data_IF_330650237341
#
_entry.id   IF_330650237341
#
_cell.length_a   1.000
_cell.length_b   1.000
_cell.length_c   1.000
_cell.angle_alpha   90.00
_cell.angle_beta   90.00
_cell.angle_gamma   90.00
#
_symmetry.space_group_name_H-M   'P 1'
#
loop_
_entity.id
_entity.type
_entity.pdbx_description
1 polymer ?
#
# COMPACT_ATOMS: atom_id res chain seq x y z
N UNK A 1 -1.24 -10.46 23.88
CA UNK A 1 -2.28 -11.80 23.40
C UNK A 1 -3.28 -10.89 23.56
N UNK A 2 -3.85 -9.96 24.45
CA UNK A 2 -4.91 -8.81 24.40
C UNK A 2 -4.64 -7.79 23.44
N UNK A 3 -3.56 -6.59 23.41
CA UNK A 3 -3.15 -6.33 22.65
C UNK A 3 -3.37 -6.75 21.28
N UNK A 4 -2.79 -7.85 20.90
CA UNK A 4 -2.60 -8.42 19.65
C UNK A 4 -4.20 -8.57 19.00
N UNK A 5 -5.26 -9.18 20.01
CA UNK A 5 -6.94 -9.41 19.63
C UNK A 5 -7.10 -8.24 18.97
N UNK A 6 -7.01 -6.99 19.88
CA UNK A 6 -7.56 -5.58 20.13
C UNK A 6 -7.38 -5.33 18.57
N UNK A 7 -5.57 -5.06 17.85
CA UNK A 7 -5.35 -4.68 16.77
C UNK A 7 -5.68 -5.25 15.35
N UNK A 8 -5.85 -6.74 15.77
CA UNK A 8 -6.71 -7.57 14.84
C UNK A 8 -7.80 -7.44 14.48
N UNK A 9 -8.30 -7.12 15.01
CA UNK A 9 -10.35 -6.81 15.83
C UNK A 9 -10.39 -5.03 14.47
N UNK A 10 -9.40 -4.08 14.87
CA UNK A 10 -9.47 -3.43 14.00
C UNK A 10 -8.64 -3.16 12.24
N UNK A 11 -7.77 -3.91 12.41
CA UNK A 11 -7.40 -4.62 11.36
C UNK A 11 -8.60 -5.37 10.52
N UNK A 12 -9.58 -6.03 11.09
CA UNK A 12 -10.53 -6.52 10.15
C UNK A 12 -11.65 -5.75 10.00
N UNK A 13 -11.80 -4.74 10.82
CA UNK A 13 -12.91 -4.05 10.93
C UNK A 13 -12.62 -2.88 9.54
N UNK A 14 -11.28 -2.62 9.55
CA UNK A 14 -10.54 -1.71 7.89
C UNK A 14 -10.77 -2.93 6.24
N UNK A 15 -10.13 -4.12 7.13
CA UNK A 15 -10.07 -4.80 5.71
C UNK A 15 -11.77 -4.90 5.15
N UNK A 16 -12.78 -5.02 6.50
CA UNK A 16 -14.23 -5.10 5.87
C UNK A 16 -15.21 -3.94 4.92
N UNK A 17 -14.18 -2.77 5.01
CA UNK A 17 -14.74 -1.82 4.28
C UNK A 17 -13.12 -2.02 2.61
N UNK A 18 -14.08 -1.05 1.31
CA UNK A 18 -13.24 -1.29 0.52
C UNK A 18 -11.88 0.21 0.66
N UNK A 19 -10.91 0.33 0.48
CA UNK A 19 -9.93 0.96 0.92
C UNK A 19 -10.08 2.60 0.08
N UNK A 20 -11.02 2.38 -0.78
CA UNK A 20 -11.13 3.56 -1.76
C UNK A 20 -12.66 4.60 -0.77
N UNK A 21 -13.34 3.53 0.00
CA UNK A 21 -14.53 3.97 0.75
C UNK A 21 -14.02 5.14 2.16
N UNK A 22 -13.27 4.08 2.83
CA UNK A 22 -12.19 4.80 3.91
C UNK A 22 -11.40 6.21 3.47
N UNK A 23 -10.65 6.04 2.09
CA UNK A 23 -10.18 7.48 1.71
C UNK A 23 -11.04 8.16 1.67
N UNK A 24 -12.48 8.04 1.01
CA UNK A 24 -13.56 8.90 0.78
C UNK A 24 -13.96 9.74 1.71
N UNK A 25 -14.03 8.89 2.83
CA UNK A 25 -14.38 9.47 4.43
C UNK A 25 -13.80 10.00 4.67
N UNK A 26 -12.05 9.90 4.59
CA UNK A 26 -11.11 10.60 5.34
C UNK A 26 -11.15 11.94 4.31
N UNK A 27 -10.95 11.98 3.20
CA UNK A 27 -10.64 13.15 2.20
C UNK A 27 -11.82 14.47 2.90
N UNK A 28 -13.59 13.86 2.99
CA UNK A 28 -14.21 14.03 3.43
C UNK A 28 -14.37 15.17 4.77
N UNK A 29 -13.71 14.82 5.68
CA UNK A 29 -12.91 15.38 6.62
C UNK A 29 -11.96 16.28 6.29
N UNK A 30 -11.22 15.78 6.18
CA UNK A 30 -9.60 17.04 5.82
C UNK A 30 -9.57 17.09 4.49
N UNK A 31 -9.95 18.49 4.25
CA UNK A 31 -9.37 19.22 2.97
C UNK A 31 -8.61 18.43 1.74
N UNK A 32 -8.74 18.30 0.92
CA UNK A 32 -7.82 17.80 -0.55
C UNK A 32 -6.83 18.08 -0.81
N UNK A 33 -5.65 18.04 0.12
CA UNK A 33 -4.40 18.44 0.10
C UNK A 33 -3.69 16.83 0.23
N UNK A 34 -2.37 17.18 0.00
CA UNK A 34 -1.37 16.19 -0.26
C UNK A 34 -1.49 15.21 1.17
N UNK A 35 -1.22 15.97 2.40
CA UNK A 35 -1.16 15.43 3.67
C UNK A 35 -2.76 14.46 3.79
N UNK A 36 -3.98 15.03 3.25
CA UNK A 36 -5.11 14.30 3.72
C UNK A 36 -5.16 13.37 2.81
N UNK A 37 -4.49 13.19 1.36
CA UNK A 37 -4.39 11.72 0.91
C UNK A 37 -3.31 10.60 1.59
N UNK A 38 -2.31 10.96 1.57
CA UNK A 38 -1.16 10.87 2.32
C UNK A 38 -2.14 9.71 3.75
N UNK A 39 -3.40 10.44 4.69
CA UNK A 39 -3.60 9.98 5.77
C UNK A 39 -4.66 8.79 5.29
N UNK A 40 -5.15 9.39 4.00
CA UNK A 40 -6.42 8.39 3.44
C UNK A 40 -5.99 7.28 3.31
N UNK A 41 -4.60 7.30 2.09
CA UNK A 41 -4.03 6.31 1.77
C UNK A 41 -3.91 4.98 3.39
N UNK A 42 -2.64 5.71 3.93
CA UNK A 42 -2.55 5.19 4.80
C UNK A 42 -3.52 4.54 6.11
N UNK A 43 -4.62 5.17 6.14
CA UNK A 43 -5.60 4.35 7.10
C UNK A 43 -6.34 3.48 6.36
N UNK A 44 -7.09 3.71 4.50
CA UNK A 44 -7.49 2.61 3.90
C UNK A 44 -6.76 1.45 3.55
N UNK A 45 -5.16 1.68 3.71
CA UNK A 45 -4.43 0.09 3.54
C UNK A 45 -3.65 -0.49 4.94
N UNK A 46 -4.27 0.27 6.02
CA UNK A 46 -3.24 -0.07 7.34
C UNK A 46 -4.10 -1.69 7.81
N UNK A 47 -5.25 -1.82 8.13
CA UNK A 47 -5.94 -3.52 8.21
C UNK A 47 -5.32 -3.92 7.47
N UNK A 48 -4.75 -3.95 6.25
CA UNK A 48 -3.95 -5.33 4.82
C UNK A 48 -2.75 -5.49 5.86
N UNK A 49 -1.78 -3.84 5.88
CA UNK A 49 -0.35 -4.42 6.45
C UNK A 49 -0.25 -4.96 8.06
N UNK A 50 -1.23 -4.46 8.64
CA UNK A 50 -1.45 -5.18 9.94
C UNK A 50 -1.80 -6.90 10.01
N UNK A 51 -2.39 -7.01 9.39
CA UNK A 51 -2.43 -8.67 9.09
C UNK A 51 -1.28 -9.11 8.55
N UNK A 52 -0.75 -8.36 7.31
CA UNK A 52 0.65 -8.87 6.68
C UNK A 52 1.22 -8.94 7.77
N UNK A 53 1.80 -8.10 8.03
CA UNK A 53 2.75 -8.51 9.27
C UNK A 53 2.69 -9.10 10.64
N UNK A 54 1.71 -9.01 11.03
CA UNK A 54 1.01 -10.29 11.75
C UNK A 54 1.58 -11.80 11.30
N UNK A 55 1.18 -12.14 10.47
CA UNK A 55 1.06 -14.01 9.69
C UNK A 55 2.78 -13.57 9.39
N UNK A 56 3.51 -13.07 8.29
CA UNK A 56 5.01 -12.67 8.50
C UNK A 56 5.84 -12.76 10.00
N UNK A 57 5.79 -12.35 10.96
CA UNK A 57 6.16 -12.03 11.88
C UNK A 57 5.97 -13.78 12.49
N UNK A 58 4.88 -14.31 12.35
CA UNK A 58 4.34 -15.74 13.35
C UNK A 58 4.94 -16.73 12.44
N UNK A 59 4.98 -16.45 10.69
CA UNK A 59 5.25 -17.65 10.41
C UNK A 59 6.97 -17.44 10.08
N UNK A 60 8.05 -16.61 10.66
CA UNK A 60 9.07 -16.50 10.91
C UNK A 60 9.50 -17.15 12.15
N UNK A 61 8.81 -17.08 13.13
CA UNK A 61 8.80 -17.52 14.49
C UNK A 61 8.87 -18.72 14.46
N UNK A 62 8.11 -19.35 13.28
CA UNK A 62 8.25 -20.88 12.86
C UNK A 62 9.25 -21.25 12.04
N UNK A 63 10.16 -20.95 11.64
CA UNK A 63 11.17 -21.72 11.12
C UNK A 63 12.38 -22.05 12.16
N UNK A 64 13.04 -22.83 11.34
CA UNK A 64 13.72 -23.99 12.08
C UNK A 64 14.96 -23.11 13.07
N UNK A 65 15.63 -21.99 12.35
CA UNK A 65 16.55 -21.72 12.73
C UNK A 65 16.46 -20.49 13.07
N UNK A 66 15.57 -20.05 13.86
CA UNK A 66 15.17 -19.58 14.77
C UNK A 66 14.83 -20.40 15.79
N UNK A 67 14.06 -21.39 16.05
CA UNK A 67 13.84 -22.34 17.32
C UNK A 67 15.02 -22.73 17.33
N UNK A 68 16.13 -23.34 16.47
CA UNK A 68 17.51 -23.96 16.75
C UNK A 68 18.70 -22.04 17.97
N UNK A 69 18.29 -21.32 17.68
CA UNK A 69 19.09 -20.24 17.58
C UNK A 69 19.08 -20.07 19.08
N UNK A 70 18.51 -20.17 19.97
CA UNK A 70 18.53 -20.43 21.93
C UNK A 70 19.61 -21.49 22.25
N UNK A 71 19.58 -22.50 21.47
CA UNK A 71 20.82 -23.73 21.29
C UNK A 71 21.84 -23.36 21.41
N UNK A 72 22.42 -22.12 20.46
CA UNK A 72 23.75 -21.86 20.80
C UNK A 72 24.19 -20.60 21.28
N UNK A 73 23.51 -20.61 22.45
CA UNK A 73 23.33 -19.48 23.42
C UNK A 73 22.77 -18.29 23.64
N UNK A 74 22.66 -17.86 22.31
CA UNK A 74 21.35 -16.52 22.04
C UNK A 74 20.34 -16.10 22.97
N UNK A 75 20.51 -14.90 23.32
CA UNK A 75 19.37 -14.53 24.09
C UNK A 75 18.05 -14.29 23.09
N UNK A 76 16.88 -14.53 23.48
CA UNK A 76 16.01 -13.60 22.69
C UNK A 76 15.88 -12.92 22.60
N UNK A 77 16.26 -11.29 22.63
CA UNK A 77 17.05 -10.34 21.81
C UNK A 77 17.91 -10.31 20.47
N UNK A 78 19.03 -11.27 20.94
CA UNK A 78 19.87 -11.32 19.98
C UNK A 78 19.15 -11.98 18.65
N UNK A 79 18.11 -12.86 18.88
CA UNK A 79 17.69 -13.98 17.72
C UNK A 79 16.68 -12.88 17.31
N UNK A 80 15.90 -11.57 18.17
CA UNK A 80 15.08 -11.34 17.07
C UNK A 80 16.14 -9.97 16.65
N UNK A 81 16.90 -9.49 16.97
CA UNK A 81 17.58 -8.12 16.31
C UNK A 81 18.69 -8.80 15.12
N UNK A 82 19.26 -10.34 15.24
CA UNK A 82 20.15 -10.64 13.99
C UNK A 82 19.16 -11.77 13.18
N UNK A 83 18.68 -12.09 13.56
CA UNK A 83 17.70 -13.22 12.26
C UNK A 83 16.29 -12.60 11.91
N UNK A 84 15.25 -12.31 12.96
CA UNK A 84 13.95 -12.48 12.98
C UNK A 84 13.99 -10.70 12.32
N UNK A 85 14.28 -9.56 12.77
CA UNK A 85 14.18 -8.20 12.06
C UNK A 85 14.64 -8.00 10.48
N UNK A 86 16.15 -8.26 10.45
CA UNK A 86 16.20 -8.93 9.36
C UNK A 86 15.49 -9.31 7.92
N UNK A 87 15.20 -10.79 7.81
CA UNK A 87 14.25 -11.89 7.55
C UNK A 87 13.11 -10.45 7.36
N UNK A 88 12.19 -10.14 8.34
CA UNK A 88 10.83 -9.19 8.24
C UNK A 88 11.33 -8.05 7.10
N UNK A 89 12.53 -7.26 7.52
CA UNK A 89 12.81 -6.17 6.38
C UNK A 89 12.71 -6.35 5.03
N UNK A 90 13.54 -7.12 4.36
CA UNK A 90 13.68 -7.96 3.41
C UNK A 90 12.06 -8.63 2.78
N UNK A 91 11.17 -8.74 3.27
CA UNK A 91 10.05 -9.25 3.10
C UNK A 91 8.49 -7.62 2.96
N UNK A 92 9.25 -7.23 4.08
CA UNK A 92 8.65 -5.86 3.73
C UNK A 92 9.11 -5.49 2.46
N UNK A 93 10.05 -4.95 2.20
CA UNK A 93 10.57 -4.41 1.06
C UNK A 93 9.82 -5.22 -0.81
N UNK A 94 9.76 -6.36 -0.40
CA UNK A 94 8.82 -7.37 -1.26
C UNK A 94 7.90 -6.58 -1.24
N UNK A 95 7.28 -6.91 -0.59
CA UNK A 95 5.63 -6.14 -0.56
C UNK A 95 5.55 -4.82 -0.56
N UNK A 96 6.59 -3.60 -0.32
CA UNK A 96 6.21 -2.32 -0.98
C UNK A 96 6.59 -2.72 -2.14
N UNK A 97 7.42 -2.85 -2.84
CA UNK A 97 7.85 -3.03 -4.39
C UNK A 97 6.55 -3.14 -5.08
N UNK A 98 5.81 -4.55 -4.18
CA UNK A 98 4.66 -5.22 -5.31
C UNK A 98 3.75 -3.97 -4.90
N UNK A 99 3.24 -3.58 -4.26
CA UNK A 99 2.17 -2.13 -3.70
C UNK A 99 2.01 -0.85 -4.57
N UNK A 100 3.63 -0.71 -4.63
CA UNK A 100 3.88 0.55 -5.16
C UNK A 100 2.81 0.78 -6.53
N UNK A 101 2.74 0.06 -7.69
CA UNK A 101 1.92 0.20 -8.57
C UNK A 101 0.61 0.43 -8.25
N UNK A 102 -0.28 -0.53 -7.40
CA UNK A 102 -1.50 -0.35 -6.51
C UNK A 102 -1.78 0.58 -5.94
N UNK A 103 -0.06 1.90 -5.21
CA UNK A 103 -0.58 2.56 -4.92
C UNK A 103 -1.14 4.05 -5.74
N UNK A 104 0.04 3.89 -6.64
CA UNK A 104 -0.03 4.91 -7.46
C UNK A 104 -1.08 4.80 -8.06
N UNK A 105 -1.98 3.67 -8.93
CA UNK A 105 -3.48 3.68 -9.51
C UNK A 105 -4.72 4.05 -8.63
N UNK A 106 -4.27 4.06 -6.75
CA UNK A 106 -4.87 4.30 -5.81
C UNK A 106 -5.35 5.44 -5.59
N UNK A 107 -4.05 6.25 -5.83
CA UNK A 107 -3.88 7.79 -6.08
C UNK A 107 -4.86 8.38 -7.17
N UNK A 108 -3.99 8.28 -8.63
CA UNK A 108 -4.73 8.53 -9.73
C UNK A 108 -6.54 7.70 -9.87
N UNK A 109 -6.83 7.15 -9.38
CA UNK A 109 -8.12 6.54 -8.94
C UNK A 109 -9.33 7.86 -7.83
N UNK A 110 -8.61 8.12 -7.05
CA UNK A 110 -9.10 9.46 -6.40
C UNK A 110 -8.65 10.48 -6.91
N UNK A 111 -7.72 10.79 -7.67
CA UNK A 111 -7.84 12.28 -8.77
C UNK A 111 -8.96 12.36 -9.45
N UNK A 112 -9.17 10.95 -10.37
CA UNK A 112 -9.74 11.14 -11.53
C UNK A 112 -11.33 11.43 -11.09
N UNK A 113 -11.70 10.83 -9.61
CA UNK A 113 -13.08 11.30 -9.11
C UNK A 113 -12.94 12.26 -8.48
N UNK A 114 -12.33 13.74 -8.50
CA UNK A 114 -11.94 14.71 -8.47
C UNK A 114 -11.84 14.91 -6.76
N UNK A 115 -10.84 13.86 -6.03
CA UNK A 115 -10.68 14.06 -4.65
C UNK A 115 -8.77 13.91 -4.42
N UNK A 116 -8.19 14.35 -6.09
CA UNK A 116 -6.51 14.43 -5.55
C UNK A 116 -6.17 15.75 -5.30
N UNK A 117 -4.85 16.07 -5.36
CA UNK A 117 -4.47 16.70 -4.80
C UNK A 117 -4.94 18.21 -5.95
N UNK A 118 -4.89 19.21 -4.97
CA UNK A 118 -5.18 20.48 -6.16
C UNK A 118 -4.39 21.43 -7.09
N UNK A 119 -4.44 21.56 -7.94
CA UNK A 119 -3.77 22.90 -8.26
C UNK A 119 -2.96 23.57 -7.89
N UNK A 120 -1.78 24.05 -8.45
CA UNK A 120 -0.81 23.74 -9.09
C UNK A 120 0.03 22.57 -9.13
N UNK A 121 -0.29 21.27 -8.72
CA UNK A 121 0.30 19.87 -8.89
C UNK A 121 0.21 19.22 -9.77
N UNK A 122 1.08 18.53 -10.12
CA UNK A 122 0.39 18.01 -11.59
C UNK A 122 -0.06 16.67 -11.08
N UNK A 123 -0.96 16.07 -11.31
CA UNK A 123 -1.14 14.57 -11.28
C UNK A 123 -2.17 13.87 -12.59
N UNK A 124 -1.40 12.44 -13.15
CA UNK A 124 -1.86 11.94 -13.94
C UNK A 124 -3.37 11.51 -13.55
N UNK A 125 -4.16 11.64 -12.85
CA UNK A 125 -5.37 11.49 -12.21
C UNK A 125 -6.16 12.67 -12.58
N UNK A 126 -5.93 13.92 -11.80
CA UNK A 126 -6.39 14.95 -12.49
C UNK A 126 -6.23 15.30 -13.76
N UNK A 127 -5.23 14.73 -14.64
CA UNK A 127 -5.05 14.85 -16.02
C UNK A 127 -6.44 14.27 -16.54
N UNK A 128 -6.42 12.74 -16.38
CA UNK A 128 -7.70 12.32 -16.62
C UNK A 128 -9.47 12.72 -16.27
N UNK A 129 -9.18 13.57 -15.12
CA UNK A 129 -10.23 14.40 -14.73
C UNK A 129 -11.01 14.97 -15.53
N UNK A 130 -9.92 16.25 -15.88
CA UNK A 130 -10.46 17.29 -16.82
C UNK A 130 -10.21 16.72 -17.85
N UNK A 131 -9.55 15.27 -18.37
CA UNK A 131 -9.74 15.38 -19.96
C UNK A 131 -11.08 14.82 -20.21
N UNK A 132 -11.87 14.01 -19.18
CA UNK A 132 -12.88 13.59 -19.48
C UNK A 132 -14.33 14.75 -20.33
N UNK A 133 -13.97 15.89 -20.28
CA UNK A 133 -15.21 16.69 -20.52
C UNK A 133 -14.31 16.42 -22.52
N UNK A 134 -13.27 16.74 -22.68
CA UNK A 134 -13.13 16.67 -23.78
C UNK A 134 -12.52 15.27 -24.48
N UNK A 135 -13.56 14.33 -24.26
CA UNK A 135 -13.41 12.89 -24.71
C UNK A 135 -14.16 13.07 -26.46
N UNK A 136 -14.60 13.40 -26.84
CA UNK A 136 -15.09 13.19 -28.10
C UNK A 136 -14.57 14.56 -28.64
N UNK A 137 -13.89 15.02 -28.06
CA UNK A 137 -13.60 16.49 -29.38
C UNK A 137 -11.57 15.91 -29.32
N UNK A 138 -11.56 15.63 -28.26
CA UNK A 138 -9.80 15.45 -27.95
C UNK A 138 -9.09 14.49 -27.18
N UNK A 139 -9.67 13.31 -27.52
CA UNK A 139 -9.53 11.81 -27.15
C UNK A 139 -7.97 11.56 -26.22
N UNK A 140 -7.24 11.80 -26.69
CA UNK A 140 -5.44 12.11 -26.58
C UNK A 140 -5.38 12.37 -25.72
N UNK A 141 -6.21 13.84 -24.85
CA UNK A 141 -5.97 14.29 -23.69
C UNK A 141 -6.43 13.09 -22.41
N UNK A 142 -7.06 12.35 -22.52
CA UNK A 142 -7.97 10.92 -21.78
C UNK A 142 -7.14 9.73 -22.35
N UNK A 143 -6.47 9.07 -23.54
CA UNK A 143 -6.01 8.42 -23.45
C UNK A 143 -4.42 8.30 -23.27
N UNK A 144 -3.42 9.48 -23.25
CA UNK A 144 -2.48 9.41 -23.27
C UNK A 144 -2.20 9.08 -21.56
N UNK A 145 -2.61 10.05 -20.62
CA UNK A 145 -2.78 9.60 -19.35
C UNK A 145 -3.13 8.35 -18.43
N UNK A 146 -4.00 8.03 -19.38
CA UNK A 146 -4.28 6.32 -19.04
C UNK A 146 -3.49 5.25 -19.27
N UNK A 147 -2.78 4.96 -20.57
CA UNK A 147 -1.86 4.60 -21.18
C UNK A 147 -0.52 4.90 -20.50
N UNK A 148 -0.10 6.23 -19.64
CA UNK A 148 0.88 5.69 -19.18
C UNK A 148 0.74 5.29 -17.62
N UNK A 149 -0.19 5.80 -16.92
CA UNK A 149 -0.35 5.02 -15.34
C UNK A 149 -0.75 3.02 -15.55
N UNK A 150 -1.35 3.34 -17.06
CA UNK A 150 -1.73 1.61 -16.93
C UNK A 150 -0.29 0.88 -17.39
N UNK A 151 0.34 1.35 -17.71
CA UNK A 151 2.21 0.85 -18.48
C UNK A 151 2.79 0.81 -17.24
N UNK A 152 3.14 1.98 -16.45
CA UNK A 152 3.43 1.72 -15.15
C UNK A 152 3.35 0.83 -14.44
N UNK A 153 1.88 0.90 -14.08
CA UNK A 153 1.31 -0.37 -12.74
C UNK A 153 1.40 -1.34 -13.42
N UNK A 154 1.54 -2.11 -15.00
CA UNK A 154 2.39 -3.35 -15.44
C UNK A 154 3.64 -3.10 -15.30
N UNK A 155 4.28 -2.19 -15.47
CA UNK A 155 6.16 -2.57 -15.19
C UNK A 155 6.71 -3.10 -14.30
N UNK A 156 5.93 -2.15 -12.96
CA UNK A 156 5.58 -2.39 -11.05
C UNK A 156 5.49 -3.84 -11.32
N UNK A 157 3.97 -4.19 -11.73
CA UNK A 157 3.54 -5.63 -11.37
C UNK A 157 5.00 -6.90 -12.11
N UNK A 158 5.50 -6.41 -13.32
CA UNK A 158 6.22 -7.40 -13.98
C UNK A 158 8.01 -7.96 -13.11
N UNK A 159 8.38 -6.81 -12.94
CA UNK A 159 9.15 -6.28 -12.00
C UNK A 159 9.49 -6.81 -10.53
N UNK A 160 8.07 -7.12 -10.07
CA UNK A 160 7.73 -7.61 -9.00
C UNK A 160 8.00 -9.09 -8.92
N UNK A 161 7.31 -9.58 -10.13
CA UNK A 161 7.02 -10.90 -10.62
C UNK A 161 8.51 -11.79 -10.40
N UNK A 162 9.36 -10.63 -11.13
CA UNK A 162 10.96 -11.46 -10.93
C UNK A 162 11.72 -11.34 -9.76
N UNK A 163 11.01 -10.86 -9.09
CA UNK A 163 11.65 -10.66 -7.40
C UNK A 163 11.42 -12.40 -6.83
N UNK A 164 10.31 -12.57 -7.35
CA UNK A 164 9.68 -14.21 -6.35
C UNK A 164 10.25 -15.30 -6.77
N UNK A 165 11.08 -15.38 -7.80
CA UNK A 165 11.73 -16.32 -8.07
C UNK A 165 13.35 -16.38 -8.72
#
# INVERSE_FOLDING_TARGET
KWLDSIIMALADMLIALPAIIIALVVLGFINNSVVGLCLALIIGWLGRYLRYFRNLARDTMTQPFIKFAPLSGMSKFQVTIHHIVPHLISDIMALVTADFGKLMLSISGLAFIGLGVKPPIPELGAILHDGKSYFYSAPWLFIFPGVLLGGFALICQILNRRHLH
#
